data_IF_090395182960
#
_entry.id   IF_090395182960
#
_cell.length_a   1.000
_cell.length_b   1.000
_cell.length_c   1.000
_cell.angle_alpha   90.00
_cell.angle_beta   90.00
_cell.angle_gamma   90.00
#
_symmetry.space_group_name_H-M   'P 1'
#
loop_
_entity.id
_entity.type
_entity.pdbx_description
1 polymer ?
#
# COMPACT_ATOMS: atom_id res chain seq x y z
N UNK A 1 -19.02 31.29 33.00
CA UNK A 1 -18.37 32.23 32.17
C UNK A 1 -18.02 30.51 30.96
N UNK A 2 -18.39 29.68 30.73
CA UNK A 2 -17.60 28.70 30.09
C UNK A 2 -18.17 28.27 28.92
N UNK A 3 -19.43 29.05 28.25
CA UNK A 3 -20.15 28.64 26.87
C UNK A 3 -18.87 29.31 25.67
N UNK A 4 -18.21 30.39 26.36
CA UNK A 4 -17.58 30.98 24.56
C UNK A 4 -16.60 30.78 24.10
N UNK A 5 -15.89 29.56 25.07
CA UNK A 5 -14.32 28.97 24.36
C UNK A 5 -14.81 27.74 23.22
N UNK A 6 -16.16 27.20 23.49
CA UNK A 6 -16.73 26.31 22.09
C UNK A 6 -17.33 26.70 21.16
N UNK A 7 -17.49 27.36 20.90
CA UNK A 7 -18.69 28.48 19.63
C UNK A 7 -17.35 29.16 18.85
N UNK A 8 -16.13 29.36 19.30
CA UNK A 8 -15.57 30.17 18.99
C UNK A 8 -14.12 30.40 17.63
N UNK A 9 -13.68 28.52 17.63
CA UNK A 9 -13.13 28.11 16.96
C UNK A 9 -13.10 26.51 16.27
N UNK A 10 -14.02 26.19 15.35
CA UNK A 10 -14.52 25.04 14.47
C UNK A 10 -12.75 24.40 14.30
N UNK A 11 -12.14 24.85 13.94
CA UNK A 11 -10.58 24.35 13.33
C UNK A 11 -9.47 25.18 14.20
N UNK A 12 -9.87 25.04 15.63
CA UNK A 12 -8.58 25.19 16.99
C UNK A 12 -8.48 23.50 17.39
N UNK A 13 -6.67 23.98 16.95
CA UNK A 13 -6.47 22.38 17.99
C UNK A 13 -7.33 21.58 18.91
N UNK A 14 -7.63 22.48 20.09
CA UNK A 14 -8.25 22.03 20.91
C UNK A 14 -9.59 21.29 20.12
N UNK A 15 -9.99 20.98 19.13
CA UNK A 15 -11.75 21.06 18.16
C UNK A 15 -10.84 19.07 17.80
N UNK A 16 -9.73 19.27 17.20
CA UNK A 16 -8.85 17.78 16.12
C UNK A 16 -8.41 16.65 17.91
N UNK A 17 -8.23 18.00 18.81
CA UNK A 17 -8.03 16.83 20.03
C UNK A 17 -9.33 16.11 20.21
N UNK A 18 -10.08 16.86 20.90
CA UNK A 18 -11.50 16.17 21.25
C UNK A 18 -11.80 15.10 20.26
N UNK A 19 -11.68 15.65 19.14
CA UNK A 19 -11.67 14.53 17.76
C UNK A 19 -11.31 13.26 18.38
N UNK A 20 -10.18 13.71 18.48
CA UNK A 20 -8.99 12.74 18.59
C UNK A 20 -9.12 11.48 19.96
N UNK A 21 -9.78 12.48 21.06
CA UNK A 21 -10.22 11.17 22.19
C UNK A 21 -11.38 10.84 21.59
N UNK A 22 -12.42 11.24 21.19
CA UNK A 22 -13.59 10.52 20.82
C UNK A 22 -12.83 9.41 19.93
N UNK A 23 -12.60 9.64 19.13
CA UNK A 23 -11.87 7.99 17.94
C UNK A 23 -10.94 7.59 18.48
N UNK A 24 -10.15 7.76 19.61
CA UNK A 24 -9.52 6.58 20.34
C UNK A 24 -10.68 5.69 21.03
N UNK A 25 -11.51 6.71 22.06
CA UNK A 25 -12.12 5.87 23.18
C UNK A 25 -13.27 5.23 22.26
N UNK A 26 -13.50 5.36 20.80
CA UNK A 26 -14.37 4.30 19.71
C UNK A 26 -13.32 2.88 19.17
N UNK A 27 -12.36 3.23 19.86
CA UNK A 27 -11.66 2.12 19.18
C UNK A 27 -11.03 2.34 17.87
N UNK A 28 -11.73 4.00 16.74
CA UNK A 28 -11.27 3.83 15.53
C UNK A 28 -9.76 4.75 15.60
N UNK A 29 -8.52 3.78 15.33
CA UNK A 29 -7.47 4.20 15.49
C UNK A 29 -6.73 5.11 13.87
N UNK A 30 -7.55 4.46 13.18
CA UNK A 30 -6.76 4.78 11.59
C UNK A 30 -6.51 6.63 11.80
N UNK A 31 -7.12 6.93 12.34
CA UNK A 31 -7.50 8.91 12.27
C UNK A 31 -7.03 9.53 13.64
N UNK A 32 -6.74 8.91 14.81
CA UNK A 32 -6.37 9.61 15.69
C UNK A 32 -5.08 10.13 15.60
N UNK A 33 -4.33 9.50 15.18
CA UNK A 33 -2.97 9.98 14.92
C UNK A 33 -2.33 11.04 14.38
N UNK A 34 -3.61 11.44 13.13
CA UNK A 34 -3.09 12.53 12.05
C UNK A 34 -4.44 13.58 12.99
N UNK A 35 -5.45 13.33 13.84
CA UNK A 35 -6.00 14.55 14.23
C UNK A 35 -5.11 15.19 15.19
N UNK A 36 -4.43 14.17 16.30
CA UNK A 36 -3.52 14.61 17.32
C UNK A 36 -2.04 15.64 16.44
N UNK A 37 -1.89 15.28 15.05
CA UNK A 37 -1.17 15.77 14.89
C UNK A 37 -1.84 16.94 14.14
N UNK A 38 -2.47 17.18 14.01
CA UNK A 38 -3.51 18.14 13.76
C UNK A 38 -3.06 19.23 14.51
N UNK A 39 -3.39 19.52 15.69
CA UNK A 39 -3.66 19.43 16.98
C UNK A 39 -2.39 20.13 17.28
N UNK A 40 -1.34 19.19 17.48
CA UNK A 40 0.07 20.14 17.84
C UNK A 40 0.31 20.54 16.54
N UNK A 41 0.14 20.94 15.15
CA UNK A 41 0.11 22.07 13.99
C UNK A 41 -0.13 23.29 14.47
N UNK A 42 -1.29 22.98 14.98
CA UNK A 42 -2.55 24.66 14.98
C UNK A 42 -2.26 24.89 16.40
N UNK A 43 -1.57 24.06 17.30
CA UNK A 43 -1.32 25.01 18.91
C UNK A 43 -0.39 24.05 19.07
N UNK A 44 0.97 24.35 18.97
CA UNK A 44 2.05 23.77 19.64
C UNK A 44 2.07 23.34 20.85
N UNK A 45 2.30 22.35 21.22
CA UNK A 45 2.18 22.01 22.97
C UNK A 45 1.52 21.70 23.91
N UNK A 46 -0.05 22.29 22.71
CA UNK A 46 -1.70 21.58 23.30
C UNK A 46 -1.35 22.22 24.62
N UNK A 47 -1.49 23.39 24.84
CA UNK A 47 -1.62 24.63 26.57
C UNK A 47 -2.87 24.44 26.92
N UNK A 48 -3.96 23.84 26.29
CA UNK A 48 -5.20 23.70 26.91
C UNK A 48 -6.02 22.36 26.99
N UNK A 49 -4.58 21.26 26.43
CA UNK A 49 -4.65 19.66 27.08
C UNK A 49 -4.06 19.58 28.38
N UNK A 50 -4.05 18.59 28.86
CA UNK A 50 -3.23 18.17 30.26
C UNK A 50 -2.58 17.53 29.58
N UNK A 51 -1.35 17.72 29.68
CA UNK A 51 0.17 16.60 29.01
C UNK A 51 -0.20 15.67 29.55
N UNK A 52 -1.17 14.37 30.73
CA UNK A 52 -1.16 13.40 31.07
C UNK A 52 -2.44 13.08 30.43
N UNK A 53 -3.11 14.08 29.68
CA UNK A 53 -3.75 13.46 28.59
C UNK A 53 -3.34 12.84 26.78
N UNK A 54 -2.58 14.11 26.87
CA UNK A 54 -1.80 13.80 25.43
C UNK A 54 -0.95 12.34 25.79
N UNK A 55 -0.56 12.46 26.57
CA UNK A 55 0.63 11.32 26.65
C UNK A 55 -0.40 9.99 26.83
N UNK A 56 -1.37 9.78 27.45
CA UNK A 56 -2.26 8.75 27.27
C UNK A 56 -2.68 8.52 26.29
N UNK A 57 -2.99 9.53 25.42
CA UNK A 57 -3.50 9.12 23.51
C UNK A 57 -2.57 8.98 23.00
N UNK A 58 -1.06 9.32 23.31
CA UNK A 58 0.04 8.71 22.61
C UNK A 58 0.21 7.16 22.56
N UNK A 59 0.29 6.62 24.20
CA UNK A 59 0.09 5.57 24.36
C UNK A 59 -1.04 4.75 23.80
N UNK A 60 -2.29 4.89 23.68
CA UNK A 60 -3.11 4.38 23.16
C UNK A 60 -3.05 4.13 21.55
N UNK A 61 -2.83 5.17 21.21
CA UNK A 61 -2.21 5.57 19.24
C UNK A 61 -1.11 4.49 19.14
N UNK A 62 0.12 4.30 20.04
CA UNK A 62 0.98 2.85 20.04
C UNK A 62 0.27 2.06 19.92
N UNK A 63 -0.29 1.34 21.07
CA UNK A 63 -0.99 0.40 21.22
C UNK A 63 -1.93 -0.13 19.89
N UNK A 64 -2.66 0.72 19.22
CA UNK A 64 -3.03 0.41 17.99
C UNK A 64 -2.32 0.35 16.78
N UNK A 65 -1.48 1.16 16.64
CA UNK A 65 -0.26 0.91 15.48
C UNK A 65 -0.10 -0.82 16.06
N UNK A 66 0.48 -0.78 17.30
CA UNK A 66 0.90 -2.05 17.21
C UNK A 66 0.07 -3.64 16.78
N UNK A 67 -1.44 -3.30 16.91
CA UNK A 67 -2.59 -4.08 16.96
C UNK A 67 -2.80 -4.22 14.96
N UNK A 68 -2.87 -2.64 14.14
CA UNK A 68 -3.34 -3.26 13.11
C UNK A 68 -1.80 -3.95 12.34
N UNK A 69 -0.30 -3.58 12.68
CA UNK A 69 0.85 -4.07 12.52
C UNK A 69 0.44 -6.05 12.37
N UNK A 70 -0.21 -6.30 13.40
CA UNK A 70 -0.55 -7.97 13.12
C UNK A 70 -1.13 -8.17 12.57
N UNK A 71 -2.47 -7.23 11.47
CA UNK A 71 -3.16 -7.29 10.71
C UNK A 71 -2.33 -7.09 9.00
N UNK A 72 -2.07 -6.21 9.43
CA UNK A 72 -0.78 -5.49 7.77
C UNK A 72 0.24 -6.11 7.67
N UNK A 73 0.33 -7.28 7.80
CA UNK A 73 1.54 -8.15 7.50
C UNK A 73 1.43 -8.96 6.23
N UNK A 74 0.18 -8.76 5.70
CA UNK A 74 -0.11 -9.50 4.28
C UNK A 74 -0.23 -8.46 3.39
N UNK A 75 -0.82 -6.99 3.45
CA UNK A 75 -0.61 -6.14 2.34
C UNK A 75 0.07 -4.74 2.99
N UNK A 76 1.24 -4.35 2.88
CA UNK A 76 1.72 -3.26 3.06
C UNK A 76 1.90 -2.52 1.96
N UNK A 77 1.12 -1.78 1.32
CA UNK A 77 0.89 -1.10 0.10
C UNK A 77 0.00 0.34 -0.06
N UNK A 78 0.42 1.06 0.12
CA UNK A 78 0.12 2.73 -0.34
C UNK A 78 0.16 3.43 1.52
N UNK A 79 0.58 4.45 1.44
CA UNK A 79 0.66 5.26 2.28
C UNK A 79 1.42 6.04 1.93
N UNK A 80 1.41 7.54 1.05
CA UNK A 80 1.85 9.01 1.17
C UNK A 80 3.37 9.34 0.87
N UNK A 81 3.87 9.10 -0.40
CA UNK A 81 5.26 8.94 -1.15
C UNK A 81 5.20 8.07 -2.03
N UNK A 82 5.52 8.82 -3.40
CA UNK A 82 5.60 7.56 -4.52
C UNK A 82 6.29 6.41 -4.23
N UNK A 83 5.83 5.27 -4.75
CA UNK A 83 6.22 3.89 -3.61
C UNK A 83 7.31 3.22 -4.78
N UNK A 84 8.53 3.89 -3.94
CA UNK A 84 9.56 2.58 -4.22
C UNK A 84 9.32 1.23 -4.27
N UNK A 85 8.39 0.63 -3.20
CA UNK A 85 8.07 -0.60 -3.66
C UNK A 85 7.33 -1.42 -4.65
N UNK A 86 6.44 -0.26 -5.46
CA UNK A 86 6.05 -0.83 -6.50
C UNK A 86 6.86 -0.97 -7.87
N UNK A 87 7.45 0.23 -7.78
CA UNK A 87 9.16 0.38 -8.68
C UNK A 87 9.93 -0.92 -9.10
N UNK A 88 10.18 -1.33 -7.54
CA UNK A 88 10.93 -2.50 -7.32
C UNK A 88 10.22 -4.04 -7.58
N UNK A 89 8.56 -3.96 -7.10
CA UNK A 89 7.74 -5.32 -7.85
C UNK A 89 7.52 -4.89 -8.92
N UNK A 90 7.42 -4.14 -9.76
CA UNK A 90 7.09 -4.11 -11.59
C UNK A 90 8.64 -4.59 -11.97
N UNK A 91 9.94 -3.34 -11.84
CA UNK A 91 11.16 -4.07 -12.39
C UNK A 91 11.69 -5.73 -11.97
N UNK A 92 11.30 -5.80 -10.59
CA UNK A 92 11.42 -7.69 -10.17
C UNK A 92 10.63 -8.73 -10.75
N UNK A 93 9.68 -8.15 -10.82
CA UNK A 93 8.57 -9.33 -11.82
C UNK A 93 9.08 -9.34 -13.30
N UNK A 94 9.55 -8.37 -13.48
CA UNK A 94 9.71 -8.59 -15.33
C UNK A 94 11.04 -9.57 -15.44
N UNK A 95 11.86 -9.42 -14.63
CA UNK A 95 13.24 -9.75 -14.51
C UNK A 95 12.91 -11.85 -13.72
N UNK A 96 12.16 -12.07 -13.38
CA UNK A 96 11.57 -12.79 -12.58
C UNK A 96 11.43 -13.68 -13.91
N UNK A 97 10.54 -12.94 -14.90
CA UNK A 97 9.47 -13.79 -15.42
C UNK A 97 10.73 -14.05 -16.84
N UNK A 98 11.61 -13.11 -17.26
CA UNK A 98 12.48 -13.22 -18.45
C UNK A 98 13.36 -14.40 -18.15
N UNK A 99 13.87 -14.30 -16.54
CA UNK A 99 14.88 -15.34 -16.54
C UNK A 99 13.85 -16.69 -16.49
N UNK A 100 12.44 -17.06 -16.02
CA UNK A 100 11.80 -18.23 -15.54
C UNK A 100 11.66 -18.56 -17.42
N UNK A 101 11.22 -17.54 -18.51
CA UNK A 101 11.37 -18.50 -19.93
C UNK A 101 12.55 -18.53 -20.09
N UNK A 102 13.57 -17.86 -20.30
CA UNK A 102 14.92 -18.05 -21.11
C UNK A 102 15.48 -19.27 -20.20
N UNK A 103 15.11 -19.80 -18.98
CA UNK A 103 15.63 -20.88 -18.20
C UNK A 103 14.69 -21.80 -18.82
N UNK A 104 13.69 -22.08 -18.80
CA UNK A 104 12.49 -22.85 -19.67
C UNK A 104 12.45 -23.10 -21.07
N UNK A 105 13.45 -22.12 -21.96
CA UNK A 105 13.59 -22.49 -23.53
C UNK A 105 15.45 -22.33 -23.33
N UNK A 106 15.85 -22.35 -22.51
CA UNK A 106 17.42 -22.61 -22.76
C UNK A 106 17.58 -24.45 -22.71
N UNK A 107 16.04 -24.96 -21.76
CA UNK A 107 16.23 -26.36 -21.63
C UNK A 107 15.14 -26.93 -23.21
N UNK A 108 14.47 -26.39 -23.16
CA UNK A 108 13.85 -26.85 -24.48
C UNK A 108 14.98 -26.83 -26.06
N UNK A 109 15.82 -25.68 -26.10
CA UNK A 109 16.50 -25.25 -26.89
C UNK A 109 17.81 -27.01 -27.55
N UNK A 110 17.73 -28.03 -26.49
CA UNK A 110 18.74 -28.88 -26.66
C UNK A 110 17.98 -30.49 -27.13
N UNK A 111 16.74 -29.95 -27.70
CA UNK A 111 15.62 -31.11 -28.50
C UNK A 111 14.80 -30.51 -29.54
N UNK A 112 15.32 -30.13 -30.93
CA UNK A 112 14.88 -29.87 -32.05
C UNK A 112 15.31 -31.20 -32.93
N UNK A 113 15.05 -32.23 -32.40
CA UNK A 113 15.17 -33.36 -34.19
C UNK A 113 14.03 -33.23 -34.92
N UNK A 114 14.44 -32.92 -35.82
CA UNK A 114 13.52 -32.71 -37.11
C UNK A 114 12.32 -33.79 -37.71
N UNK A 115 11.40 -33.30 -38.00
CA UNK A 115 10.20 -33.54 -38.17
C UNK A 115 9.21 -33.16 -39.40
N UNK A 116 9.54 -34.27 -40.65
CA UNK A 116 8.41 -34.44 -41.64
C UNK A 116 7.99 -33.54 -42.50
N UNK A 117 8.55 -33.19 -43.83
CA UNK A 117 8.19 -32.65 -45.22
C UNK A 117 7.83 -33.89 -45.70
N UNK A 118 6.64 -34.43 -45.63
CA UNK A 118 5.94 -35.36 -46.54
C UNK A 118 5.41 -34.77 -48.02
N UNK A 119 5.84 -35.86 -48.98
CA UNK A 119 5.28 -35.86 -50.47
C UNK A 119 4.22 -35.33 -50.46
N UNK A 120 2.89 -34.43 -51.23
CA UNK A 120 1.84 -34.89 -51.82
C UNK A 120 1.22 -34.07 -53.18
N UNK A 121 0.85 -34.80 -53.53
CA UNK A 121 0.20 -34.42 -55.06
C UNK A 121 0.78 -34.66 -56.10
N UNK A 122 0.95 -36.12 -57.31
CA UNK A 122 0.97 -36.08 -58.31
C UNK A 122 -0.16 -35.68 -58.56
N UNK A 123 -0.82 -35.02 -59.86
CA UNK A 123 -1.80 -36.03 -61.04
C UNK A 123 -1.08 -35.23 -62.29
N UNK A 124 -0.75 -35.97 -63.35
CA UNK A 124 -0.49 -35.43 -64.69
C UNK A 124 -2.07 -34.94 -65.14
N UNK A 125 -1.58 -34.23 -66.36
CA UNK A 125 -1.76 -35.19 -67.31
C UNK A 125 -0.86 -34.55 -68.90
N UNK A 126 -0.76 -35.49 -69.48
CA UNK A 126 -0.65 -35.55 -71.31
C UNK A 126 0.39 -34.31 -72.03
N UNK A 127 0.71 -34.20 -73.26
CA UNK A 127 0.84 -34.52 -74.57
C UNK A 127 2.09 -33.78 -75.11
N UNK A 128 2.42 -34.37 -76.14
CA UNK A 128 3.71 -34.26 -77.20
C UNK A 128 3.41 -32.98 -78.26
N UNK A 129 4.28 -32.32 -78.73
CA UNK A 129 4.86 -32.54 -80.25
C UNK A 129 6.05 -33.03 -80.67
#
# INVERSE_FOLDING_TARGET
MMKQVIQAHPNSGKARFVEAEILAKQGRSGNVAAELNAAERLEPGLPFARPQAVEELKARIVTFHRSQSTMNGVHAETAGGFPWGLRLLGIGSIVLISLLVGAMTARNNNNVPMAGNFPVGAPGPTVQP
#
